data_IF_526537359849
#
_entry.id   IF_526537359849
#
_cell.length_a   1.000
_cell.length_b   1.000
_cell.length_c   1.000
_cell.angle_alpha   90.00
_cell.angle_beta   90.00
_cell.angle_gamma   90.00
#
_symmetry.space_group_name_H-M   'P 1'
#
loop_
_entity.id
_entity.type
_entity.pdbx_description
1 polymer ?
#
# COMPACT_ATOMS: atom_id res chain seq x y z
N UNK A 1 -0.22 -4.76 -10.33
CA UNK A 1 -0.05 -5.63 -9.64
C UNK A 1 -0.48 -6.00 -8.12
N UNK A 2 -1.37 -6.80 -8.29
CA UNK A 2 -1.94 -7.17 -7.04
C UNK A 2 -1.37 -8.06 -5.95
N UNK A 3 -1.18 -7.66 -4.70
CA UNK A 3 -0.69 -8.19 -4.09
C UNK A 3 -1.91 -8.81 -3.01
N UNK A 4 -2.61 -10.23 -3.00
CA UNK A 4 -3.52 -10.93 -2.21
C UNK A 4 -3.26 -11.11 -0.95
N UNK A 5 -4.19 -10.45 0.02
CA UNK A 5 -3.96 -10.93 1.42
C UNK A 5 -4.03 -12.68 1.57
N UNK A 6 -2.08 -13.21 1.88
CA UNK A 6 -2.30 -14.52 1.98
C UNK A 6 -2.80 -14.57 3.93
N UNK A 7 -3.84 -15.61 4.07
CA UNK A 7 -4.28 -15.52 5.67
C UNK A 7 -2.69 -16.29 6.52
N UNK A 8 -2.28 -16.75 6.05
CA UNK A 8 -1.35 -17.83 6.23
C UNK A 8 0.16 -17.13 7.30
N UNK A 9 -0.01 -15.78 6.83
CA UNK A 9 1.21 -14.94 7.88
C UNK A 9 0.69 -14.82 8.93
N UNK A 10 1.13 -15.60 10.08
CA UNK A 10 1.34 -14.84 11.02
C UNK A 10 2.36 -13.69 11.66
N UNK A 11 1.72 -12.41 11.12
CA UNK A 11 2.28 -11.07 12.03
C UNK A 11 1.67 -10.19 10.97
N UNK A 12 1.88 -9.02 11.21
CA UNK A 12 0.99 -7.49 10.85
C UNK A 12 2.49 -7.15 9.95
N UNK A 13 2.10 -6.76 8.85
CA UNK A 13 3.23 -6.50 7.24
C UNK A 13 2.26 -5.28 6.85
N UNK A 14 3.06 -4.07 6.84
CA UNK A 14 2.70 -3.52 5.62
C UNK A 14 3.97 -2.91 4.56
N UNK A 15 3.50 -3.03 3.62
CA UNK A 15 4.38 -2.54 1.89
C UNK A 15 4.05 -1.48 1.55
N UNK A 16 5.37 -0.36 0.84
CA UNK A 16 5.43 0.33 0.27
C UNK A 16 6.20 0.07 -0.68
N UNK A 17 5.89 -0.11 -1.99
CA UNK A 17 6.26 -0.50 -3.12
C UNK A 17 6.31 0.57 -4.86
N UNK A 18 7.37 0.70 -5.44
CA UNK A 18 7.12 1.19 -6.77
C UNK A 18 7.75 0.82 -7.38
N UNK A 19 7.07 0.43 -8.87
CA UNK A 19 7.70 -0.31 -10.32
C UNK A 19 8.30 0.60 -11.28
N UNK A 20 9.49 0.33 -11.89
CA UNK A 20 10.11 0.85 -12.95
C UNK A 20 9.24 2.11 -13.87
N UNK A 21 7.75 1.43 -13.59
CA UNK A 21 6.89 2.53 -14.16
C UNK A 21 6.19 3.33 -13.45
N UNK A 22 6.64 3.46 -12.42
CA UNK A 22 5.90 4.85 -11.56
C UNK A 22 4.63 3.99 -10.66
N UNK A 23 4.07 2.87 -10.76
CA UNK A 23 2.89 2.29 -10.19
C UNK A 23 3.52 2.71 -8.82
N UNK A 24 2.04 2.77 -7.78
CA UNK A 24 2.52 2.58 -6.45
C UNK A 24 1.68 1.32 -5.78
N UNK A 25 2.67 0.89 -4.73
CA UNK A 25 1.78 -0.75 -4.26
C UNK A 25 1.89 0.14 -2.71
N UNK A 26 0.42 -0.03 -2.03
CA UNK A 26 0.54 0.53 -0.92
C UNK A 26 -0.69 -0.71 -0.06
N UNK A 27 -0.01 -1.74 0.49
CA UNK A 27 -0.84 -2.94 0.31
C UNK A 27 -0.47 -3.21 1.74
N UNK A 28 -1.15 -3.86 2.99
CA UNK A 28 -1.26 -3.76 4.37
C UNK A 28 -2.14 -5.44 4.91
N UNK A 29 -2.18 -5.87 5.74
CA UNK A 29 -2.89 -6.70 6.45
C UNK A 29 -3.57 -6.42 8.09
N UNK A 30 -2.72 -5.41 8.48
CA UNK A 30 -3.30 -4.67 9.84
C UNK A 30 -4.39 -3.91 9.72
N UNK A 31 -4.95 -3.43 10.83
CA UNK A 31 -5.84 -2.73 11.15
C UNK A 31 -6.03 -1.29 10.41
N UNK A 32 -4.43 -1.01 10.47
CA UNK A 32 -4.20 0.12 9.93
C UNK A 32 -3.06 0.95 9.22
N UNK A 33 -2.74 1.79 8.38
CA UNK A 33 -1.39 1.92 8.21
C UNK A 33 -1.46 3.31 7.57
N UNK A 34 -0.61 4.28 8.23
CA UNK A 34 -0.45 5.84 7.87
C UNK A 34 0.74 5.73 6.26
N UNK A 35 -0.19 5.80 5.80
CA UNK A 35 0.56 6.11 4.41
C UNK A 35 0.56 7.46 3.31
N UNK A 36 1.22 8.08 2.51
CA UNK A 36 0.94 8.76 1.50
C UNK A 36 1.53 7.93 0.16
N UNK A 37 1.08 8.47 -1.31
CA UNK A 37 2.03 8.77 -2.46
C UNK A 37 1.20 9.58 -3.33
N UNK A 38 2.31 10.16 -3.83
CA UNK A 38 2.27 11.32 -4.95
C UNK A 38 3.47 11.15 -5.87
N UNK A 39 2.63 11.17 -7.00
CA UNK A 39 3.45 11.44 -8.42
C UNK A 39 3.35 12.45 -9.30
N UNK A 40 3.95 12.47 -10.44
CA UNK A 40 3.90 13.72 -11.33
C UNK A 40 2.34 13.03 -12.30
N UNK A 41 2.04 12.02 -11.94
CA UNK A 41 0.70 11.44 -13.33
C UNK A 41 -0.67 11.67 -12.02
N UNK A 42 -0.19 11.39 -10.76
CA UNK A 42 -1.54 11.20 -10.00
C UNK A 42 -1.65 12.10 -8.81
N UNK A 43 -2.43 12.33 -8.37
CA UNK A 43 -2.88 13.21 -7.47
C UNK A 43 -2.11 13.04 -6.01
N UNK A 44 -1.46 13.40 -4.64
CA UNK A 44 -1.54 13.32 -3.43
C UNK A 44 -2.90 12.47 -3.14
N UNK A 45 -2.23 11.33 -2.49
CA UNK A 45 -2.77 10.28 -1.79
C UNK A 45 -2.36 10.24 0.08
N UNK A 46 -3.10 10.44 0.73
CA UNK A 46 -2.52 10.25 1.97
C UNK A 46 -4.21 9.29 2.89
N UNK A 47 -3.65 8.41 3.64
CA UNK A 47 -4.55 7.23 4.46
C UNK A 47 -3.72 6.58 5.51
N UNK A 48 -4.87 6.40 6.49
CA UNK A 48 -4.55 5.41 7.49
C UNK A 48 -5.21 4.78 7.50
N UNK A 49 -6.64 4.01 7.43
CA UNK A 49 -7.59 3.53 7.40
C UNK A 49 -8.02 2.27 5.72
N UNK A 50 -8.23 1.54 5.79
CA UNK A 50 -8.83 0.67 4.30
C UNK A 50 -10.31 2.01 3.95
N UNK A 51 -10.41 2.24 3.05
CA UNK A 51 -11.63 2.55 2.64
C UNK A 51 -12.94 1.87 3.36
#
# INVERSE_FOLDING_TARGET
MSFSKNKDVDGDLGIIAVDKDGNVALEYNCDRMHRGSKSSSQPLKVAIYKD
#
